data_IF_421306133623
#
_entry.id   IF_421306133623
#
_cell.length_a   1.000
_cell.length_b   1.000
_cell.length_c   1.000
_cell.angle_alpha   90.00
_cell.angle_beta   90.00
_cell.angle_gamma   90.00
#
_symmetry.space_group_name_H-M   'P 1'
#
loop_
_entity.id
_entity.type
_entity.pdbx_description
1 polymer ?
#
# COMPACT_ATOMS: atom_id res chain seq x y z
N UNK A 1 -59.25 -5.45 1.71
CA UNK A 1 -58.29 -4.89 1.02
C UNK A 1 -57.18 -4.92 1.68
N UNK A 2 -56.14 -6.23 1.42
CA UNK A 2 -54.47 -6.38 1.75
C UNK A 2 -53.66 -6.25 1.00
N UNK A 3 -52.81 -4.67 1.59
CA UNK A 3 -51.74 -4.65 1.08
C UNK A 3 -51.03 -5.53 1.53
N UNK A 4 -49.96 -6.10 0.67
CA UNK A 4 -48.73 -7.11 0.79
C UNK A 4 -47.62 -6.27 0.76
N UNK A 5 -46.96 -5.70 1.64
CA UNK A 5 -45.81 -4.81 1.79
C UNK A 5 -44.59 -6.20 1.74
N UNK A 6 -43.64 -6.20 0.38
CA UNK A 6 -42.72 -6.74 0.02
C UNK A 6 -41.57 -6.27 0.28
N UNK A 7 -40.87 -6.16 1.59
CA UNK A 7 -39.69 -5.98 1.59
C UNK A 7 -38.71 -7.20 1.34
N UNK A 8 -38.09 -6.70 0.09
CA UNK A 8 -37.18 -7.43 0.30
C UNK A 8 -35.96 -7.33 0.69
N UNK A 9 -35.07 -8.67 1.58
CA UNK A 9 -34.09 -8.54 2.34
C UNK A 9 -32.78 -8.10 1.43
N UNK A 10 -32.29 -7.10 1.48
CA UNK A 10 -30.79 -6.46 0.74
C UNK A 10 -30.57 -7.42 1.50
N UNK A 11 -29.61 -7.95 0.64
CA UNK A 11 -28.21 -9.38 0.64
C UNK A 11 -27.42 -8.48 1.07
N UNK A 12 -26.39 -8.00 2.12
CA UNK A 12 -25.61 -7.70 2.42
C UNK A 12 -24.40 -8.10 2.34
N UNK A 13 -23.64 -8.33 0.74
CA UNK A 13 -22.70 -8.93 0.78
C UNK A 13 -21.61 -8.65 1.64
N UNK A 14 -20.80 -9.67 2.58
CA UNK A 14 -20.63 -10.09 3.34
C UNK A 14 -18.58 -9.86 2.57
N UNK A 15 -18.55 -8.32 2.50
CA UNK A 15 -17.20 -8.33 2.44
C UNK A 15 -15.89 -9.23 2.64
N UNK A 16 -14.91 -9.62 1.84
CA UNK A 16 -13.93 -10.93 2.00
C UNK A 16 -12.57 -10.23 2.95
N UNK A 17 -12.91 -11.47 3.92
CA UNK A 17 -11.43 -11.14 4.72
C UNK A 17 -10.43 -11.48 4.38
N UNK A 18 -9.52 -9.93 4.23
CA UNK A 18 -8.17 -9.80 3.68
C UNK A 18 -6.94 -10.41 4.58
N UNK A 19 -6.53 -9.86 5.27
CA UNK A 19 -6.07 -10.11 6.78
C UNK A 19 -6.61 -10.24 7.98
N UNK A 20 -6.30 -11.46 8.93
CA UNK A 20 -6.89 -11.56 10.10
C UNK A 20 -5.19 -11.29 10.72
N UNK A 21 -5.09 -10.88 12.15
CA UNK A 21 -3.96 -10.36 13.28
C UNK A 21 -4.71 -11.09 14.48
N UNK A 22 -4.23 -11.97 15.15
CA UNK A 22 -4.07 -12.29 16.28
C UNK A 22 -3.44 -12.05 17.28
N UNK A 23 -3.19 -11.74 18.59
CA UNK A 23 -2.47 -11.79 19.49
C UNK A 23 -0.48 -11.55 19.48
N UNK A 24 -0.44 -10.70 18.26
CA UNK A 24 0.94 -9.91 17.60
C UNK A 24 1.45 -9.10 19.30
N UNK A 25 2.39 -9.57 19.24
CA UNK A 25 3.44 -9.54 20.31
C UNK A 25 4.44 -8.64 19.78
N UNK A 26 5.43 -7.75 20.55
CA UNK A 26 6.65 -7.14 19.77
C UNK A 26 7.65 -6.89 21.14
N UNK A 27 8.85 -7.44 20.97
CA UNK A 27 9.93 -6.98 22.13
C UNK A 27 10.92 -6.11 21.25
N UNK A 28 11.55 -4.70 21.72
CA UNK A 28 12.64 -4.25 21.51
C UNK A 28 13.58 -4.10 22.27
N UNK A 29 14.87 -4.91 22.71
CA UNK A 29 16.28 -4.17 23.47
C UNK A 29 15.60 -4.86 24.67
N UNK A 30 14.62 -5.79 25.20
CA UNK A 30 14.13 -6.27 26.14
C UNK A 30 12.51 -5.55 26.74
N UNK A 31 12.10 -4.41 26.17
CA UNK A 31 11.29 -3.54 26.40
C UNK A 31 10.02 -4.05 25.35
N UNK A 32 8.81 -4.43 25.90
CA UNK A 32 7.66 -4.22 24.71
C UNK A 32 7.50 -3.76 24.18
N UNK A 33 7.13 -3.22 23.12
CA UNK A 33 6.88 -2.45 22.41
C UNK A 33 4.55 -2.54 22.02
N UNK A 34 4.39 -3.41 21.83
CA UNK A 34 2.83 -4.02 21.90
C UNK A 34 2.61 -5.58 22.27
N UNK A 35 1.86 -5.60 22.70
CA UNK A 35 1.24 -6.83 23.06
C UNK A 35 0.25 -7.17 22.76
N UNK A 36 -0.76 -8.25 22.41
CA UNK A 36 -2.35 -9.10 22.18
C UNK A 36 -2.73 -7.88 20.84
N UNK A 37 -1.78 -7.23 20.04
CA UNK A 37 -2.23 -6.53 18.76
C UNK A 37 -3.23 -7.50 18.09
N UNK A 38 -4.59 -7.24 18.10
CA UNK A 38 -5.78 -8.26 17.11
C UNK A 38 -6.60 -7.59 16.07
N UNK A 39 -6.90 -7.44 15.15
CA UNK A 39 -7.98 -7.15 14.18
C UNK A 39 -8.02 -8.04 13.31
N UNK A 40 -9.13 -7.25 12.02
CA UNK A 40 -9.13 -7.79 11.04
C UNK A 40 -9.24 -6.88 9.51
N UNK A 41 -8.99 -7.27 8.68
CA UNK A 41 -8.77 -5.98 7.57
C UNK A 41 -9.55 -6.87 6.37
N UNK A 42 -10.97 -6.31 5.83
CA UNK A 42 -12.21 -7.06 4.68
C UNK A 42 -12.04 -6.09 3.64
N UNK A 43 -11.78 -6.76 2.21
CA UNK A 43 -11.76 -6.10 1.25
C UNK A 43 -12.87 -4.40 1.22
N UNK A 44 -12.20 -3.66 0.71
CA UNK A 44 -12.83 -2.32 0.64
C UNK A 44 -12.68 -1.56 1.58
N UNK A 45 -11.84 -2.21 3.40
CA UNK A 45 -12.00 -1.36 4.28
C UNK A 45 -10.25 -0.67 4.30
N UNK A 46 -10.57 0.51 4.90
CA UNK A 46 -9.26 1.37 5.04
C UNK A 46 -9.29 1.18 6.47
N UNK A 47 -7.86 1.18 6.88
CA UNK A 47 -7.77 1.61 8.61
C UNK A 47 -6.46 2.41 8.72
N UNK A 48 -6.96 2.98 9.73
CA UNK A 48 -5.40 4.20 10.44
C UNK A 48 -5.09 3.95 11.36
N UNK A 49 -4.11 3.91 11.40
CA UNK A 49 -3.15 3.68 12.79
C UNK A 49 -2.20 5.01 13.15
N UNK A 50 -2.51 5.43 14.46
CA UNK A 50 -2.26 6.62 15.06
C UNK A 50 -1.65 6.37 16.24
N UNK A 51 -0.54 6.98 16.76
CA UNK A 51 0.39 6.90 18.06
C UNK A 51 1.34 7.65 17.88
N UNK A 52 1.92 7.60 19.41
CA UNK A 52 2.81 8.55 19.37
C UNK A 52 4.32 8.01 18.68
N UNK A 53 5.23 9.14 18.71
CA UNK A 53 6.73 8.52 17.69
C UNK A 53 6.96 7.76 18.50
N UNK A 54 7.37 6.54 17.96
CA UNK A 54 8.17 5.33 18.66
C UNK A 54 7.28 4.45 19.22
N UNK A 55 5.92 4.43 19.21
CA UNK A 55 4.64 3.46 19.38
C UNK A 55 4.95 1.61 18.72
N UNK A 56 5.85 2.38 17.51
CA UNK A 56 6.19 0.79 16.88
C UNK A 56 4.98 1.31 15.76
N UNK A 57 4.63 1.62 15.09
CA UNK A 57 3.58 1.82 14.08
C UNK A 57 4.35 1.04 12.56
N UNK A 58 5.16 1.58 12.22
CA UNK A 58 6.67 0.78 11.03
C UNK A 58 6.62 -0.37 11.82
N UNK A 59 7.34 -0.57 12.69
CA UNK A 59 7.64 -1.90 13.13
C UNK A 59 6.30 -3.21 12.97
N UNK A 60 4.92 -2.28 13.50
CA UNK A 60 4.04 -3.65 12.78
C UNK A 60 3.35 -3.50 11.43
N UNK A 61 3.32 -2.53 10.91
CA UNK A 61 3.77 -2.81 9.35
C UNK A 61 4.37 -3.83 8.48
N UNK A 62 5.71 -3.31 9.01
CA UNK A 62 7.04 -4.51 8.35
C UNK A 62 6.59 -6.12 8.83
N UNK A 63 5.95 -5.99 10.34
CA UNK A 63 5.60 -7.76 10.89
C UNK A 63 4.64 -7.81 9.81
N UNK A 64 3.54 -7.08 9.27
CA UNK A 64 2.50 -7.38 8.51
C UNK A 64 3.21 -7.89 7.09
N UNK A 65 3.82 -7.18 6.53
CA UNK A 65 4.55 -7.16 5.34
C UNK A 65 5.31 -8.41 5.16
N UNK A 66 5.68 -9.55 6.58
CA UNK A 66 6.71 -10.40 6.69
C UNK A 66 8.02 -9.79 6.34
N UNK A 67 8.29 -8.95 6.94
CA UNK A 67 9.76 -8.56 6.53
C UNK A 67 10.33 -8.54 8.19
N UNK A 68 9.48 -8.68 9.49
CA UNK A 68 9.98 -8.93 10.59
C UNK A 68 9.56 -10.57 11.49
N UNK A 69 10.11 -10.91 11.90
CA UNK A 69 9.69 -12.26 12.60
C UNK A 69 8.52 -11.58 14.29
N UNK A 70 7.48 -12.78 13.79
CA UNK A 70 6.94 -13.01 14.90
C UNK A 70 7.27 -13.19 15.82
N UNK A 71 7.13 -12.93 17.38
CA UNK A 71 7.54 -13.21 18.83
C UNK A 71 6.07 -13.51 19.41
N UNK A 72 6.34 -14.65 20.38
CA UNK A 72 5.92 -15.14 21.50
C UNK A 72 5.13 -14.01 22.32
N UNK A 73 4.23 -14.05 22.42
CA UNK A 73 3.84 -13.18 23.64
C UNK A 73 4.03 -13.71 25.65
N UNK A 74 3.79 -13.15 26.26
CA UNK A 74 3.99 -13.30 27.90
C UNK A 74 4.04 -14.52 28.62
N UNK A 75 2.65 -14.85 27.61
CA UNK A 75 2.13 -16.13 28.17
C UNK A 75 1.98 -17.29 27.39
N UNK A 76 3.22 -17.03 26.27
CA UNK A 76 4.33 -17.89 25.45
C UNK A 76 3.44 -18.35 24.27
N UNK A 77 2.25 -17.67 24.07
CA UNK A 77 0.91 -18.30 22.54
C UNK A 77 1.71 -17.04 21.74
N UNK A 78 1.36 -17.60 20.53
CA UNK A 78 2.40 -17.48 19.22
C UNK A 78 1.12 -16.62 18.48
N UNK A 79 1.76 -15.50 18.41
CA UNK A 79 0.78 -14.63 17.46
C UNK A 79 1.12 -15.00 16.23
N UNK A 80 -0.48 -14.65 15.53
CA UNK A 80 -0.53 -15.27 13.89
C UNK A 80 -0.94 -14.20 12.98
N UNK A 81 -0.52 -14.43 11.99
CA UNK A 81 -0.75 -13.54 10.56
C UNK A 81 -1.61 -14.54 9.78
N UNK A 82 -3.00 -14.49 9.46
CA UNK A 82 -3.42 -14.84 8.03
C UNK A 82 -3.99 -14.10 6.95
N UNK A 83 -3.36 -13.96 5.86
CA UNK A 83 -3.75 -13.53 4.27
C UNK A 83 -4.78 -14.67 3.90
N UNK A 84 -6.13 -13.62 3.24
CA UNK A 84 -7.19 -14.78 2.24
C UNK A 84 -7.25 -15.86 2.76
N UNK A 85 -7.02 -16.23 4.02
CA UNK A 85 -7.98 -17.83 5.08
C UNK A 85 -6.11 -18.73 4.90
N UNK A 86 -5.17 -18.10 4.82
CA UNK A 86 -4.29 -18.82 4.85
C UNK A 86 -2.75 -18.60 5.44
N UNK A 87 -2.42 -19.37 6.62
CA UNK A 87 -1.30 -18.75 7.77
C UNK A 87 0.05 -18.05 7.07
N UNK A 88 0.62 -17.16 7.65
CA UNK A 88 1.63 -16.97 6.78
C UNK A 88 2.69 -17.95 6.73
N UNK A 89 2.81 -18.55 7.20
CA UNK A 89 3.72 -19.95 7.33
C UNK A 89 3.88 -20.93 6.16
N UNK A 90 2.15 -20.61 5.52
CA UNK A 90 2.01 -21.57 4.73
C UNK A 90 2.08 -20.46 2.96
N UNK A 91 2.42 -19.07 3.16
CA UNK A 91 2.92 -18.66 2.10
C UNK A 91 4.28 -18.22 1.77
N UNK A 92 4.58 -18.55 0.38
CA UNK A 92 6.21 -18.28 -0.30
C UNK A 92 5.99 -16.73 0.48
N UNK A 93 6.75 -16.42 0.96
CA UNK A 93 7.36 -15.21 1.13
C UNK A 93 7.29 -13.93 -0.16
N UNK A 94 8.03 -14.43 -0.93
CA UNK A 94 7.91 -13.69 -2.40
C UNK A 94 6.61 -12.97 -2.91
N UNK A 95 5.73 -14.11 -2.84
CA UNK A 95 4.57 -14.30 -3.18
C UNK A 95 3.47 -13.86 -2.24
N UNK A 96 3.55 -13.83 -1.29
CA UNK A 96 2.50 -12.93 -0.35
C UNK A 96 3.06 -11.24 -0.25
N UNK A 97 4.24 -11.08 -0.50
CA UNK A 97 4.67 -9.27 -1.05
C UNK A 97 4.09 -9.37 -2.20
N UNK A 98 3.60 -9.75 -2.92
CA UNK A 98 3.26 -9.48 -4.11
C UNK A 98 1.83 -9.13 -4.34
N UNK A 99 0.90 -9.42 -2.79
CA UNK A 99 -0.70 -9.20 -2.63
C UNK A 99 -0.33 -8.02 -1.38
N UNK A 100 0.62 -8.38 -0.67
CA UNK A 100 0.50 -6.83 0.46
C UNK A 100 1.33 -6.35 0.21
N UNK A 101 1.52 -5.13 0.13
CA UNK A 101 3.32 -4.27 -0.53
C UNK A 101 2.82 -3.57 0.74
N UNK A 102 4.42 -2.92 1.07
CA UNK A 102 4.59 -2.15 2.21
C UNK A 102 5.47 -0.71 1.52
N UNK A 103 5.01 0.25 2.25
CA UNK A 103 5.57 1.56 1.13
C UNK A 103 5.91 2.13 2.62
N UNK A 104 7.43 2.17 2.79
CA UNK A 104 8.01 3.19 4.06
C UNK A 104 8.30 4.34 3.42
N UNK A 105 8.32 4.94 4.87
CA UNK A 105 8.25 6.27 5.22
C UNK A 105 9.44 6.67 4.49
N UNK A 106 10.57 6.11 4.52
CA UNK A 106 12.26 6.78 3.87
C UNK A 106 12.61 5.86 3.16
N UNK A 107 11.94 6.02 1.98
CA UNK A 107 12.18 4.87 0.41
C UNK A 107 13.79 4.81 0.29
N UNK A 108 14.23 3.57 0.25
CA UNK A 108 15.18 3.73 -0.38
C UNK A 108 15.85 2.72 -1.69
N UNK A 109 16.95 3.35 -2.64
CA UNK A 109 17.04 2.81 -4.06
C UNK A 109 18.18 2.61 -4.09
N UNK A 110 18.37 1.60 -5.03
CA UNK A 110 19.90 1.35 -5.37
C UNK A 110 20.20 2.21 -6.16
N UNK A 111 21.35 2.38 -6.97
CA UNK A 111 22.32 3.61 -7.89
C UNK A 111 21.94 2.96 -9.53
N UNK A 112 20.32 3.76 -9.33
CA UNK A 112 19.84 3.24 -10.61
C UNK A 112 18.93 4.34 -11.13
N UNK A 113 18.46 4.34 -12.60
CA UNK A 113 17.73 5.11 -12.94
C UNK A 113 16.06 5.38 -12.57
N UNK A 114 15.15 6.00 -11.87
CA UNK A 114 14.04 6.25 -11.86
C UNK A 114 13.10 4.83 -12.28
N UNK A 115 13.68 5.26 -14.14
CA UNK A 115 13.14 4.16 -14.40
C UNK A 115 13.23 2.58 -14.50
N UNK A 116 14.54 2.38 -14.23
CA UNK A 116 14.93 1.11 -13.30
C UNK A 116 14.67 0.64 -12.09
N UNK A 117 14.14 1.22 -11.29
CA UNK A 117 13.45 1.06 -10.49
C UNK A 117 11.93 0.66 -9.97
N UNK A 118 11.42 0.68 -11.26
CA UNK A 118 10.30 0.59 -12.05
C UNK A 118 10.22 -0.88 -12.51
N UNK A 119 10.99 -1.20 -13.66
CA UNK A 119 11.90 -2.03 -14.03
C UNK A 119 11.97 -3.13 -13.01
N UNK A 120 13.02 -3.47 -11.83
CA UNK A 120 13.42 -4.33 -11.49
C UNK A 120 12.59 -5.05 -10.17
N UNK A 121 11.01 -4.42 -10.32
CA UNK A 121 10.20 -5.47 -9.42
C UNK A 121 9.93 -6.85 -10.60
N UNK A 122 10.11 -6.76 -11.59
CA UNK A 122 9.45 -7.44 -12.64
C UNK A 122 10.83 -8.80 -12.90
N UNK A 123 12.15 -8.36 -12.25
CA UNK A 123 13.24 -9.18 -12.07
C UNK A 123 12.82 -10.24 -11.51
N UNK A 124 12.33 -9.96 -10.20
CA UNK A 124 11.79 -10.85 -9.15
C UNK A 124 11.13 -12.49 -9.82
N UNK A 125 11.25 -13.27 -9.53
CA UNK A 125 10.73 -14.36 -9.51
C UNK A 125 9.27 -14.69 -9.57
N UNK A 126 9.10 -14.00 -8.12
CA UNK A 126 7.21 -13.57 -7.99
C UNK A 126 6.70 -13.80 -8.82
N UNK A 127 7.30 -11.82 -9.89
CA UNK A 127 6.29 -11.20 -10.65
C UNK A 127 6.94 -11.68 -12.09
N UNK A 128 7.35 -13.18 -12.66
CA UNK A 128 7.89 -13.35 -13.66
C UNK A 128 6.45 -13.08 -14.66
N UNK A 129 5.46 -13.61 -14.67
CA UNK A 129 4.22 -13.23 -15.36
C UNK A 129 3.63 -11.81 -15.20
N UNK A 130 4.38 -11.28 -14.74
CA UNK A 130 3.75 -9.62 -14.86
C UNK A 130 4.84 -8.82 -15.66
N UNK A 131 4.81 -7.27 -16.46
CA UNK A 131 5.65 -7.10 -17.02
C UNK A 131 5.59 -5.28 -16.76
N UNK A 132 6.71 -4.54 -16.97
CA UNK A 132 6.65 -3.37 -16.76
C UNK A 132 5.92 -2.72 -18.01
N UNK A 133 5.04 -1.55 -17.64
CA UNK A 133 4.30 -0.81 -18.14
C UNK A 133 4.55 0.52 -18.17
N UNK A 134 5.33 1.17 -19.15
CA UNK A 134 5.92 2.29 -19.23
C UNK A 134 4.67 3.42 -19.40
N UNK A 135 3.34 2.99 -19.94
CA UNK A 135 2.40 4.41 -20.60
C UNK A 135 1.90 4.49 -19.34
N UNK A 136 1.49 3.06 -18.22
CA UNK A 136 1.04 3.45 -16.96
C UNK A 136 1.76 4.25 -16.50
N UNK A 137 2.93 3.84 -16.03
CA UNK A 137 3.40 4.84 -15.12
C UNK A 137 3.57 6.24 -15.64
N UNK A 138 3.73 6.63 -16.90
CA UNK A 138 3.01 7.82 -17.45
C UNK A 138 1.99 8.68 -16.99
N UNK A 139 1.00 7.68 -17.69
CA UNK A 139 -0.58 8.07 -16.49
C UNK A 139 -0.67 8.62 -15.59
N UNK A 140 0.08 7.78 -14.73
CA UNK A 140 -0.09 8.14 -12.92
C UNK A 140 0.94 9.19 -12.35
N UNK A 141 2.04 9.80 -13.00
CA UNK A 141 2.69 10.80 -13.41
C UNK A 141 1.94 12.02 -13.75
N UNK A 142 0.95 12.26 -14.58
CA UNK A 142 0.77 13.15 -15.17
C UNK A 142 -0.84 13.18 -14.17
N UNK A 143 -1.49 12.29 -13.31
CA UNK A 143 -2.39 12.77 -12.16
C UNK A 143 -1.64 13.31 -11.35
N UNK A 144 -0.74 13.14 -10.86
CA UNK A 144 -0.08 13.98 -10.00
C UNK A 144 0.41 15.35 -10.22
N UNK A 145 0.36 15.61 -11.26
CA UNK A 145 0.67 17.24 -12.05
C UNK A 145 2.39 17.48 -10.93
N UNK A 146 3.32 16.29 -10.97
CA UNK A 146 4.41 16.76 -10.87
C UNK A 146 5.13 17.55 -11.54
N UNK A 147 5.91 18.99 -11.12
CA UNK A 147 6.59 20.11 -11.85
C UNK A 147 7.30 19.59 -13.21
N UNK A 148 6.87 19.33 -14.38
CA UNK A 148 7.78 19.08 -15.42
C UNK A 148 9.30 19.71 -15.02
N UNK A 149 10.31 19.21 -14.45
CA UNK A 149 11.81 19.47 -15.14
C UNK A 149 12.12 20.05 -16.64
N UNK A 150 11.80 19.72 -17.82
CA UNK A 150 12.05 20.37 -18.76
C UNK A 150 11.01 21.47 -19.08
N UNK A 151 11.68 22.44 -19.79
CA UNK A 151 11.78 23.85 -19.56
C UNK A 151 11.06 24.32 -20.64
N UNK A 152 9.81 24.10 -21.01
CA UNK A 152 8.99 24.52 -22.09
C UNK A 152 7.42 23.62 -21.63
N UNK A 153 6.62 25.37 -20.86
CA UNK A 153 5.60 25.18 -20.47
C UNK A 153 4.63 24.99 -21.64
N UNK A 154 4.68 24.06 -22.45
CA UNK A 154 3.57 24.12 -23.82
C UNK A 154 3.26 22.74 -24.51
N UNK A 155 3.78 21.49 -23.85
CA UNK A 155 3.06 20.20 -23.91
C UNK A 155 2.99 19.25 -22.33
N UNK A 156 2.42 18.42 -22.35
CA UNK A 156 2.16 17.25 -21.68
C UNK A 156 2.76 17.17 -21.33
N UNK A 157 3.13 16.96 -19.83
CA UNK A 157 4.58 16.96 -19.48
C UNK A 157 5.45 15.54 -19.79
N UNK A 158 6.69 16.04 -20.42
CA UNK A 158 7.51 14.99 -20.73
C UNK A 158 8.41 14.64 -19.84
N UNK A 159 7.94 13.47 -19.17
CA UNK A 159 8.73 12.83 -17.85
C UNK A 159 9.69 11.83 -18.17
N UNK A 160 10.39 12.40 -19.52
CA UNK A 160 11.39 11.15 -19.64
C UNK A 160 12.78 11.70 -18.95
N UNK A 161 12.77 12.73 -18.38
CA UNK A 161 14.16 13.24 -17.64
C UNK A 161 13.89 12.88 -16.26
N UNK A 162 13.03 12.80 -15.52
CA UNK A 162 12.33 12.11 -14.41
C UNK A 162 12.69 10.78 -14.47
N UNK A 163 12.06 10.24 -15.19
CA UNK A 163 12.38 8.55 -15.81
C UNK A 163 14.27 8.16 -15.56
N UNK A 164 14.83 9.21 -16.18
CA UNK A 164 16.48 8.79 -16.54
C UNK A 164 17.38 9.58 -15.58
N UNK A 165 16.37 9.90 -14.24
CA UNK A 165 17.02 10.77 -13.19
C UNK A 165 18.12 9.69 -12.67
N UNK A 166 19.07 9.86 -12.01
CA UNK A 166 19.37 8.78 -10.95
C UNK A 166 18.53 8.84 -9.44
N UNK A 167 18.18 8.04 -9.83
CA UNK A 167 16.88 7.16 -8.19
C UNK A 167 17.33 8.01 -6.94
N UNK A 168 18.96 8.44 -6.52
CA UNK A 168 19.62 9.04 -5.52
C UNK A 168 19.14 10.60 -5.17
N UNK A 169 18.75 10.96 -6.28
CA UNK A 169 18.71 12.21 -6.93
C UNK A 169 17.55 13.19 -6.67
N UNK A 170 16.12 12.24 -6.28
CA UNK A 170 15.30 12.46 -5.79
C UNK A 170 14.83 13.74 -4.75
N UNK A 171 13.91 14.20 -4.78
CA UNK A 171 13.56 14.70 -3.50
C UNK A 171 12.72 13.61 -2.83
N UNK A 172 12.38 14.25 -1.05
CA UNK A 172 12.04 13.27 -0.97
C UNK A 172 10.32 13.18 -1.27
N UNK A 173 9.78 14.13 -1.53
CA UNK A 173 8.21 13.47 -2.33
C UNK A 173 8.37 12.73 -3.55
N UNK A 174 8.89 12.91 -4.80
CA UNK A 174 9.50 12.49 -5.46
C UNK A 174 9.62 10.94 -5.14
N UNK A 175 10.96 10.80 -4.03
CA UNK A 175 10.76 9.53 -3.80
C UNK A 175 10.26 8.63 -3.40
N UNK A 176 9.02 9.23 -2.36
CA UNK A 176 7.61 8.83 -2.23
C UNK A 176 6.83 8.28 -3.25
N UNK A 177 6.62 8.99 -3.90
CA UNK A 177 6.20 8.87 -5.54
C UNK A 177 6.27 7.54 -6.30
N UNK A 178 7.71 7.34 -6.32
CA UNK A 178 8.17 6.36 -7.03
C UNK A 178 8.75 4.94 -6.57
N UNK A 179 8.49 4.96 -4.90
CA UNK A 179 8.27 4.11 -4.00
C UNK A 179 6.88 3.34 -3.95
N UNK A 180 5.62 4.42 -4.01
CA UNK A 180 4.46 4.01 -4.37
C UNK A 180 4.13 3.51 -5.46
N UNK A 181 4.33 3.84 -6.82
CA UNK A 181 3.89 3.82 -7.97
C UNK A 181 5.03 1.88 -8.13
N UNK A 182 5.87 1.90 -7.52
CA UNK A 182 6.63 0.60 -7.87
C UNK A 182 6.23 -0.65 -6.72
N UNK A 183 5.10 0.06 -5.78
CA UNK A 183 4.21 -0.98 -5.52
C UNK A 183 2.66 -1.26 -6.16
N UNK A 184 2.59 0.18 -6.61
CA UNK A 184 0.59 0.05 -7.08
C UNK A 184 1.20 -0.99 -8.48
N UNK A 185 1.95 -0.69 -9.25
CA UNK A 185 2.33 -1.68 -10.33
C UNK A 185 2.06 -3.41 -10.21
N UNK A 186 2.65 -3.39 -9.11
CA UNK A 186 1.69 -4.88 -8.88
C UNK A 186 0.75 -5.35 -8.83
N UNK A 187 -0.36 -4.36 -8.88
CA UNK A 187 -1.72 -4.78 -8.14
C UNK A 187 -1.89 -5.96 -6.83
N UNK A 188 -1.60 -5.01 -5.60
CA UNK A 188 -1.78 -5.60 -4.67
C UNK A 188 -2.97 -5.32 -4.16
N UNK A 189 -3.43 -6.24 -3.01
CA UNK A 189 -4.79 -6.14 -2.31
C UNK A 189 -4.50 -5.66 -1.42
N UNK A 190 -2.97 -5.45 -0.80
CA UNK A 190 -3.22 -4.91 0.75
C UNK A 190 -2.19 -3.59 0.30
N UNK A 191 -2.27 -2.35 0.60
CA UNK A 191 -1.41 -1.47 0.80
C UNK A 191 -1.02 -1.18 2.58
N UNK A 192 0.52 -1.52 2.85
CA UNK A 192 0.70 -0.79 3.73
C UNK A 192 1.43 0.37 4.18
N UNK A 193 0.63 1.53 4.26
CA UNK A 193 1.19 2.72 3.84
C UNK A 193 2.04 3.58 5.27
N UNK A 194 3.32 3.85 5.02
CA UNK A 194 3.91 4.28 6.22
C UNK A 194 4.70 5.81 5.94
N UNK A 195 3.54 6.59 6.77
CA UNK A 195 3.42 7.79 6.30
C UNK A 195 3.84 8.40 5.29
N UNK A 196 3.36 8.07 3.93
CA UNK A 196 3.20 8.10 2.65
C UNK A 196 3.61 9.11 2.03
N UNK A 197 2.71 10.41 2.78
CA UNK A 197 2.87 11.76 2.24
C UNK A 197 3.88 12.73 3.56
N UNK A 198 4.60 11.92 3.90
CA UNK A 198 5.34 13.25 5.09
C UNK A 198 6.15 13.98 4.43
N UNK A 199 7.28 13.62 3.30
CA UNK A 199 8.01 14.45 3.10
C UNK A 199 7.55 15.38 1.45
N UNK A 200 5.59 15.40 1.47
CA UNK A 200 4.75 16.10 0.34
C UNK A 200 4.70 17.15 0.71
N UNK A 201 4.49 18.29 0.27
CA UNK A 201 3.64 19.34 0.21
C UNK A 201 2.12 19.36 0.16
N UNK A 202 1.56 20.39 0.43
CA UNK A 202 0.33 19.87 0.55
C UNK A 202 -0.69 19.76 -1.07
N UNK A 203 -0.22 20.10 -1.63
CA UNK A 203 -0.70 19.90 -3.18
C UNK A 203 -1.02 18.44 -3.49
N UNK A 204 1.08 18.11 -3.59
CA UNK A 204 0.91 16.80 -3.82
C UNK A 204 0.28 15.78 -2.99
N UNK A 205 0.55 15.88 -1.85
CA UNK A 205 -0.53 15.14 -0.60
C UNK A 205 -1.77 14.56 -0.79
N UNK A 206 -2.92 15.98 -1.60
CA UNK A 206 -3.86 15.80 -1.65
C UNK A 206 -3.96 15.09 -3.20
N UNK A 207 -3.33 14.95 -4.52
CA UNK A 207 -3.36 14.21 -5.83
C UNK A 207 -2.72 12.97 -5.15
N UNK A 208 -1.87 12.56 -4.18
CA UNK A 208 -1.71 11.42 -3.99
C UNK A 208 -2.64 10.59 -3.51
N UNK A 209 -3.22 11.38 -2.46
CA UNK A 209 -4.53 10.88 -1.55
C UNK A 209 -5.87 9.93 -2.94
N UNK A 210 -5.95 11.36 -3.79
CA UNK A 210 -6.71 11.34 -4.98
C UNK A 210 -6.55 9.79 -5.71
N UNK A 211 -5.36 9.81 -5.82
CA UNK A 211 -4.65 8.56 -6.72
C UNK A 211 -5.14 7.35 -5.55
N UNK A 212 -4.36 6.69 -4.87
CA UNK A 212 -4.72 6.39 -3.91
C UNK A 212 -6.60 6.21 -3.87
N UNK A 213 -7.53 6.94 -3.54
CA UNK A 213 -8.88 6.40 -3.48
C UNK A 213 -8.99 6.34 -4.97
N UNK A 214 -8.43 6.60 -6.35
CA UNK A 214 -8.61 5.51 -7.66
C UNK A 214 -8.44 3.97 -7.67
N UNK A 215 -6.95 4.37 -6.73
CA UNK A 215 -6.77 2.89 -6.35
C UNK A 215 -7.60 1.87 -6.05
N UNK A 216 -8.22 2.40 -4.85
CA UNK A 216 -8.55 1.33 -3.95
C UNK A 216 -10.47 1.04 -4.54
N UNK A 217 -11.25 2.36 -5.32
CA UNK A 217 -12.58 2.33 -5.66
C UNK A 217 -12.20 1.47 -6.83
N UNK A 218 -11.07 0.94 -7.58
CA UNK A 218 -10.67 0.42 -9.07
C UNK A 218 -11.52 1.49 -9.94
N UNK A 219 -10.61 2.79 -9.83
CA UNK A 219 -11.43 3.77 -11.20
C UNK A 219 -10.45 2.66 -12.53
N UNK A 220 -11.77 2.25 -13.23
CA UNK A 220 -11.53 1.68 -14.94
C UNK A 220 -10.66 2.35 -15.45
N UNK A 221 -10.39 3.57 -15.61
CA UNK A 221 -9.47 4.20 -16.06
C UNK A 221 -8.03 4.44 -15.57
N UNK A 222 -8.11 3.98 -14.61
CA UNK A 222 -6.48 4.34 -14.41
C UNK A 222 -5.85 3.11 -13.13
N UNK A 223 -6.92 2.43 -12.91
CA UNK A 223 -6.59 1.10 -11.98
C UNK A 223 -7.64 -0.08 -12.24
N UNK A 224 -8.23 -0.27 -13.08
CA UNK A 224 -9.09 -1.56 -13.31
C UNK A 224 -8.93 -2.63 -12.76
N UNK A 225 -10.27 -3.15 -12.01
CA UNK A 225 -10.43 -4.32 -11.59
C UNK A 225 -10.07 -5.29 -12.35
N UNK A 226 -9.20 -6.41 -11.98
CA UNK A 226 -9.17 -8.27 -12.66
C UNK A 226 -10.49 -8.31 -13.15
N UNK A 227 -10.42 -9.10 -14.37
CA UNK A 227 -11.21 -9.51 -14.99
C UNK A 227 -12.52 -10.70 -14.42
N UNK A 228 -13.64 -10.04 -14.75
CA UNK A 228 -14.88 -10.86 -13.47
C UNK A 228 -14.81 -10.73 -11.95
N UNK A 229 -13.55 -10.25 -11.63
CA UNK A 229 -13.67 -10.08 -9.82
C UNK A 229 -14.03 -9.08 -9.37
N UNK A 230 -15.05 -8.72 -8.17
CA UNK A 230 -14.61 -7.73 -7.56
C UNK A 230 -13.40 -7.17 -6.96
N UNK A 231 -12.83 -5.93 -6.97
CA UNK A 231 -11.27 -5.45 -6.64
C UNK A 231 -11.43 -5.77 -5.14
N UNK A 232 -10.45 -6.31 -5.10
CA UNK A 232 -10.65 -6.76 -3.13
C UNK A 232 -9.24 -5.80 -2.76
N UNK A 233 -9.40 -4.74 -2.26
CA UNK A 233 -8.97 -3.80 -1.97
C UNK A 233 -8.66 -3.36 -0.71
N UNK A 234 -7.43 -3.09 0.18
CA UNK A 234 -7.47 -2.38 1.33
C UNK A 234 -6.28 -1.89 1.89
N UNK A 235 -5.94 -1.07 2.72
CA UNK A 235 -4.73 -0.57 2.75
C UNK A 235 -4.96 -0.30 4.65
N UNK A 236 -4.38 -0.45 5.06
CA UNK A 236 -3.28 0.62 6.34
C UNK A 236 -2.18 1.21 6.61
N UNK A 237 -3.07 2.61 6.80
CA UNK A 237 -2.39 3.81 6.81
C UNK A 237 -2.02 4.17 8.11
N UNK A 238 -0.67 4.50 7.97
CA UNK A 238 -0.27 5.30 9.42
C UNK A 238 0.09 6.48 9.21
N UNK A 239 -0.49 7.73 9.87
CA UNK A 239 -0.30 8.96 9.90
C UNK A 239 -0.40 9.44 11.12
N UNK A 240 0.59 11.27 11.37
CA UNK A 240 0.76 11.49 12.47
C UNK A 240 -0.78 12.89 12.33
N UNK A 241 -1.20 12.95 10.86
CA UNK A 241 -1.53 14.01 10.52
C UNK A 241 -3.41 13.58 10.86
N UNK A 242 -4.51 14.47 11.91
CA UNK A 242 -5.68 13.57 12.12
C UNK A 242 -6.44 13.91 10.91
N UNK A 243 -6.87 14.55 10.28
CA UNK A 243 -7.38 14.78 8.96
C UNK A 243 -7.23 13.96 7.81
N UNK A 244 -6.08 13.03 8.17
CA UNK A 244 -5.62 12.27 6.92
C UNK A 244 -6.65 10.94 7.90
N UNK A 245 -6.96 10.67 8.64
CA UNK A 245 -7.34 9.52 9.67
C UNK A 245 -8.76 9.48 9.71
N UNK A 246 -9.42 10.70 9.47
CA UNK A 246 -11.28 10.89 9.33
C UNK A 246 -11.79 10.59 7.57
N UNK A 247 -10.67 10.17 6.61
CA UNK A 247 -10.71 10.39 5.03
C UNK A 247 -11.35 8.57 4.94
#
# INVERSE_FOLDING_TARGET
MHSKDTSSPGTSQKSELLLRVNNLCRKVSGNWIWENISFELSAGQRLALSGTSGSGKSLLLRTLAGLDILEKGQTGEDGSISFSGKSLAEWKMPQYRTRISYVPQHPAFLDETVEECFKRVFTLKANQNKFYNREKILLWLEQLSLPNTGKNNSDKGDFTELLNRPARELSGGEAQVVALFRALQLDPQVLLLDEPTASMDTELTRLMEDLLEKWHNCSAEIFPAPTGQQAQRAWIWVSHNPGQLTR
#
